data_IF_578663121234
#
_entry.id   IF_578663121234
#
_cell.length_a   1.000
_cell.length_b   1.000
_cell.length_c   1.000
_cell.angle_alpha   90.00
_cell.angle_beta   90.00
_cell.angle_gamma   90.00
#
_symmetry.space_group_name_H-M   'P 1'
#
loop_
_entity.id
_entity.type
_entity.pdbx_description
1 polymer ?
#
# COMPACT_ATOMS: atom_id res chain seq x y z
N UNK A 1 72.19 67.56 -28.24
CA UNK A 1 70.95 67.36 -28.36
C UNK A 1 70.50 66.46 -29.29
N UNK A 2 70.34 65.01 -27.77
CA UNK A 2 69.93 63.65 -28.45
C UNK A 2 68.26 63.34 -28.48
N UNK A 3 67.87 63.43 -29.56
CA UNK A 3 66.26 63.19 -29.82
C UNK A 3 66.52 61.18 -29.75
N UNK A 4 65.40 61.01 -28.72
CA UNK A 4 65.02 59.37 -28.46
C UNK A 4 63.97 58.93 -29.32
N UNK A 5 64.62 57.93 -30.10
CA UNK A 5 64.00 56.80 -31.05
C UNK A 5 63.06 56.21 -30.56
N UNK A 6 61.90 55.85 -31.34
CA UNK A 6 60.91 55.23 -30.84
C UNK A 6 60.46 54.16 -31.78
N UNK A 7 60.64 53.41 -30.87
CA UNK A 7 60.82 51.30 -31.28
C UNK A 7 59.32 51.52 -31.42
N UNK A 8 58.61 50.91 -32.75
CA UNK A 8 57.46 50.78 -33.03
C UNK A 8 57.41 49.26 -33.02
N UNK A 9 56.53 48.66 -32.34
CA UNK A 9 56.03 46.57 -31.91
C UNK A 9 55.20 46.88 -33.22
N UNK A 10 55.73 45.87 -34.01
CA UNK A 10 55.32 45.60 -35.05
C UNK A 10 53.42 45.04 -34.74
N UNK A 11 52.54 45.76 -35.42
CA UNK A 11 51.16 45.15 -35.56
C UNK A 11 51.34 42.98 -35.53
N UNK A 12 52.55 42.68 -36.34
CA UNK A 12 52.48 40.86 -36.28
C UNK A 12 52.30 40.50 -34.99
N UNK A 13 53.59 41.57 -34.04
CA UNK A 13 53.76 40.50 -32.58
C UNK A 13 52.99 40.95 -31.45
N UNK A 14 51.74 41.59 -31.56
CA UNK A 14 50.76 41.84 -30.72
C UNK A 14 49.23 40.83 -31.27
N UNK A 15 49.59 40.62 -32.62
CA UNK A 15 48.48 39.26 -33.05
C UNK A 15 49.23 37.65 -32.62
N UNK A 16 50.37 37.58 -32.22
CA UNK A 16 50.80 36.12 -31.40
C UNK A 16 50.55 36.18 -30.78
N UNK A 17 50.78 37.18 -29.42
CA UNK A 17 49.97 37.32 -28.14
C UNK A 17 48.99 36.57 -27.88
N UNK A 18 47.84 37.23 -28.62
CA UNK A 18 46.26 36.86 -28.67
C UNK A 18 46.03 35.53 -28.97
N UNK A 19 46.50 35.00 -30.01
CA UNK A 19 46.62 33.31 -30.10
C UNK A 19 46.89 32.72 -29.26
N UNK A 20 47.83 32.44 -28.25
CA UNK A 20 48.23 31.52 -27.21
C UNK A 20 47.62 31.83 -25.79
N UNK A 21 46.40 32.46 -25.79
CA UNK A 21 45.74 32.58 -24.56
C UNK A 21 44.03 32.05 -24.73
N UNK A 22 43.58 31.82 -25.59
CA UNK A 22 42.13 31.22 -25.89
C UNK A 22 42.20 29.59 -26.05
N UNK A 23 43.04 28.88 -26.00
CA UNK A 23 43.19 27.91 -26.17
C UNK A 23 43.08 26.55 -24.52
N UNK A 24 42.23 27.23 -23.79
CA UNK A 24 42.59 26.41 -22.47
C UNK A 24 41.22 26.37 -21.54
N UNK A 25 39.67 27.36 -22.62
CA UNK A 25 38.77 27.48 -22.22
C UNK A 25 37.58 26.81 -22.45
N UNK A 26 37.90 25.42 -23.53
CA UNK A 26 36.69 24.78 -23.74
C UNK A 26 37.39 22.93 -23.73
N UNK A 27 37.11 22.92 -22.65
CA UNK A 27 37.17 21.51 -22.01
C UNK A 27 35.63 21.47 -22.07
N UNK A 28 34.91 20.27 -23.01
CA UNK A 28 33.08 20.55 -22.58
C UNK A 28 33.23 19.84 -21.62
N UNK A 29 32.25 20.78 -20.61
CA UNK A 29 31.76 20.01 -19.30
C UNK A 29 30.74 18.85 -19.85
N UNK A 30 30.98 17.99 -19.63
CA UNK A 30 30.04 16.87 -20.26
C UNK A 30 29.62 16.73 -18.85
N UNK A 31 28.31 17.95 -19.05
CA UNK A 31 26.62 17.91 -18.04
C UNK A 31 26.41 16.20 -18.59
N UNK A 32 26.64 15.31 -17.80
CA UNK A 32 25.97 14.28 -17.29
C UNK A 32 24.79 14.64 -16.82
N UNK A 33 23.84 14.72 -18.49
CA UNK A 33 22.58 14.58 -18.29
C UNK A 33 21.97 13.44 -17.42
N UNK A 34 21.69 13.69 -16.14
CA UNK A 34 21.25 12.92 -15.24
C UNK A 34 19.93 11.82 -15.65
N UNK A 35 20.53 10.76 -16.42
CA UNK A 35 19.17 10.30 -16.67
C UNK A 35 17.73 10.14 -15.65
N UNK A 36 16.92 11.21 -16.29
CA UNK A 36 15.53 11.03 -15.27
C UNK A 36 15.54 9.89 -14.30
N UNK A 37 15.26 10.11 -13.13
CA UNK A 37 14.91 9.11 -12.47
C UNK A 37 14.21 7.98 -13.23
N UNK A 38 13.20 6.95 -13.33
CA UNK A 38 12.55 6.04 -13.66
C UNK A 38 11.53 6.58 -12.93
N UNK A 39 10.01 7.09 -13.73
CA UNK A 39 8.88 6.50 -12.70
C UNK A 39 8.49 5.23 -12.61
N UNK A 40 8.33 5.52 -11.17
CA UNK A 40 7.38 4.30 -10.32
C UNK A 40 6.14 4.28 -10.22
N UNK A 41 5.36 3.28 -10.26
CA UNK A 41 4.38 3.79 -10.59
C UNK A 41 3.32 2.92 -9.22
N UNK A 42 2.88 3.18 -8.43
CA UNK A 42 2.28 2.58 -7.09
C UNK A 42 1.23 2.09 -7.27
N UNK A 43 0.86 1.19 -7.65
CA UNK A 43 -1.35 1.22 -7.35
C UNK A 43 -1.38 1.34 -5.71
N UNK A 44 -2.74 1.76 -5.04
CA UNK A 44 -3.15 1.51 -3.81
C UNK A 44 -4.87 1.61 -4.40
N UNK A 45 -5.48 1.38 -3.31
CA UNK A 45 -6.87 1.56 -2.70
C UNK A 45 -7.09 2.31 -1.74
N UNK A 46 -8.39 2.78 -1.30
CA UNK A 46 -8.33 4.38 0.03
C UNK A 46 -8.92 3.82 0.93
N UNK A 47 -7.88 2.36 1.63
CA UNK A 47 -7.83 1.90 2.91
C UNK A 47 -6.48 3.09 3.99
N UNK A 48 -7.20 2.49 5.31
CA UNK A 48 -5.86 3.22 6.62
C UNK A 48 -4.95 2.46 6.07
N UNK A 49 -4.73 1.09 6.03
CA UNK A 49 -3.42 0.43 5.69
C UNK A 49 -2.29 1.02 5.36
N UNK A 50 -3.13 1.68 3.51
CA UNK A 50 -1.75 2.34 3.00
C UNK A 50 -1.41 3.28 3.60
N UNK A 51 -1.66 4.04 4.81
CA UNK A 51 -1.07 5.12 5.49
C UNK A 51 0.45 5.80 5.82
N UNK A 52 1.02 4.18 5.71
CA UNK A 52 2.76 4.54 5.20
C UNK A 52 3.44 4.91 4.33
N UNK A 53 2.52 4.51 3.45
CA UNK A 53 2.55 5.31 1.74
C UNK A 53 2.34 6.50 1.48
N UNK A 54 1.21 7.01 1.99
CA UNK A 54 0.45 7.87 2.27
C UNK A 54 1.49 8.94 2.58
N UNK A 55 2.12 8.62 3.81
CA UNK A 55 2.95 9.86 4.56
C UNK A 55 4.33 9.54 4.04
N UNK A 56 4.15 8.91 3.47
CA UNK A 56 5.99 8.61 2.18
C UNK A 56 5.84 9.59 1.37
N UNK A 57 4.88 9.91 0.90
CA UNK A 57 4.50 10.49 -0.43
C UNK A 57 4.74 12.28 -0.02
N UNK A 58 3.83 12.14 1.01
CA UNK A 58 3.50 13.75 1.53
C UNK A 58 4.42 14.40 1.84
N UNK A 59 4.98 13.88 2.94
CA UNK A 59 6.55 14.25 3.64
C UNK A 59 7.99 13.77 2.62
N UNK A 60 7.38 14.20 1.65
CA UNK A 60 8.51 14.00 0.44
C UNK A 60 9.72 12.99 0.60
N UNK A 61 9.75 11.72 1.01
CA UNK A 61 10.88 10.77 1.38
C UNK A 61 11.44 10.36 0.28
N UNK A 62 10.27 10.14 -0.96
CA UNK A 62 10.94 9.85 -2.36
C UNK A 62 11.28 10.23 -2.86
N UNK A 63 11.22 11.89 -3.15
CA UNK A 63 11.82 12.78 -3.47
C UNK A 63 13.03 13.25 -3.22
N UNK A 64 12.95 13.20 -1.68
CA UNK A 64 14.69 13.50 -1.00
C UNK A 64 15.25 12.10 -1.53
N UNK A 65 14.54 10.80 -1.88
CA UNK A 65 15.68 9.46 -2.17
C UNK A 65 16.04 9.72 -3.84
N UNK A 66 15.54 10.62 -4.22
CA UNK A 66 15.62 11.36 -5.69
C UNK A 66 14.93 10.16 -6.48
N UNK A 67 13.70 9.65 -5.67
CA UNK A 67 12.72 8.62 -6.88
C UNK A 67 11.37 9.88 -7.25
N UNK A 68 10.94 9.23 -8.75
CA UNK A 68 10.01 9.61 -8.76
C UNK A 68 8.66 8.96 -9.01
N UNK A 69 7.91 8.86 -8.07
CA UNK A 69 6.78 8.16 -7.59
C UNK A 69 5.14 8.41 -7.41
N UNK A 70 5.00 7.79 -8.74
CA UNK A 70 3.25 8.12 -9.00
C UNK A 70 2.23 7.15 -8.59
N UNK A 71 1.50 7.62 -7.41
CA UNK A 71 0.51 6.91 -6.97
C UNK A 71 -0.79 6.70 -7.52
N UNK A 72 -1.19 5.30 -8.25
CA UNK A 72 -2.41 5.17 -8.46
C UNK A 72 -3.79 4.87 -8.54
N UNK A 73 -4.86 5.06 -8.01
CA UNK A 73 -6.10 5.05 -7.06
C UNK A 73 -6.31 4.44 -7.92
N UNK A 74 -6.80 3.10 -7.30
CA UNK A 74 -8.43 2.04 -7.45
C UNK A 74 -9.33 1.89 -6.81
N UNK A 75 -10.13 1.14 -7.41
CA UNK A 75 -11.54 1.25 -6.52
C UNK A 75 -11.42 -0.27 -5.56
N UNK A 76 -10.43 -0.94 -5.98
CA UNK A 76 -10.19 -1.81 -4.85
C UNK A 76 -8.67 -2.87 -5.04
N UNK A 77 -8.65 -3.85 -3.99
CA UNK A 77 -7.44 -4.84 -4.25
C UNK A 77 -7.22 -5.29 -5.27
N UNK A 78 -7.93 -6.25 -5.78
CA UNK A 78 -8.14 -7.16 -6.78
C UNK A 78 -7.54 -6.25 -8.13
N UNK A 79 -8.34 -4.87 -8.21
CA UNK A 79 -7.71 -3.84 -9.60
C UNK A 79 -6.25 -3.65 -9.80
N UNK A 80 -5.70 -3.69 -8.61
CA UNK A 80 -4.48 -3.16 -8.10
C UNK A 80 -3.15 -4.33 -8.45
N UNK A 81 -3.43 -5.80 -8.08
CA UNK A 81 -3.22 -6.61 -8.64
C UNK A 81 -2.74 -6.56 -10.33
N UNK A 82 -4.27 -6.66 -10.66
CA UNK A 82 -4.79 -6.51 -12.42
C UNK A 82 -4.20 -5.67 -12.99
N UNK A 83 -3.93 -4.07 -12.46
CA UNK A 83 -2.90 -3.23 -12.73
C UNK A 83 -1.23 -3.92 -12.93
N UNK A 84 -1.04 -4.34 -12.25
CA UNK A 84 0.32 -5.07 -12.19
C UNK A 84 0.68 -6.53 -13.03
N UNK A 85 -0.80 -6.91 -13.60
CA UNK A 85 -0.38 -8.14 -14.55
C UNK A 85 -0.62 -7.61 -15.93
N UNK A 86 -1.18 -6.37 -15.81
CA UNK A 86 -1.38 -5.35 -17.00
C UNK A 86 -0.25 -4.50 -17.53
N UNK A 87 0.99 -4.31 -16.18
CA UNK A 87 2.25 -3.35 -16.46
C UNK A 87 1.57 -1.90 -16.32
N UNK A 88 0.60 -1.56 -15.52
CA UNK A 88 0.11 -0.62 -15.52
C UNK A 88 1.05 0.08 -14.33
N UNK A 89 1.20 -0.78 -13.13
CA UNK A 89 2.01 -0.42 -11.92
C UNK A 89 3.21 -1.38 -11.92
N UNK A 90 4.15 -0.86 -11.03
CA UNK A 90 5.75 -1.41 -10.87
C UNK A 90 5.41 -1.89 -9.35
N UNK A 91 4.56 -1.74 -8.73
CA UNK A 91 3.97 -2.20 -7.54
C UNK A 91 2.95 -1.45 -6.59
N UNK A 92 2.79 -2.48 -5.66
CA UNK A 92 1.30 -1.57 -5.00
C UNK A 92 1.62 -1.49 -3.32
N UNK A 93 0.89 -0.52 -2.70
CA UNK A 93 0.71 -0.14 -1.38
C UNK A 93 0.34 -1.42 -0.62
N UNK A 94 0.94 -1.14 0.65
CA UNK A 94 -0.08 -1.81 1.93
C UNK A 94 -1.77 -1.58 1.67
N UNK A 95 -2.47 -2.64 2.34
CA UNK A 95 -3.80 -2.73 1.97
C UNK A 95 -3.97 -3.46 0.60
N UNK A 96 -3.27 -3.52 -0.16
CA UNK A 96 -3.64 -4.76 -1.30
C UNK A 96 -3.71 -5.53 -1.02
N UNK A 97 -4.55 -6.37 -1.09
CA UNK A 97 -4.62 -8.01 -0.87
C UNK A 97 -3.91 -9.03 -1.12
N UNK A 98 -3.69 -9.17 0.12
CA UNK A 98 -2.17 -10.07 0.09
C UNK A 98 -2.73 -11.91 -0.71
N UNK A 99 -4.07 -12.19 -1.01
CA UNK A 99 -4.51 -13.18 -1.57
C UNK A 99 -4.95 -12.57 -3.09
N UNK A 100 -5.21 -12.09 -3.26
CA UNK A 100 -5.58 -11.29 -4.69
C UNK A 100 -3.93 -11.23 -5.10
N UNK A 101 -2.97 -10.86 -4.64
CA UNK A 101 -1.75 -11.08 -4.93
C UNK A 101 -1.17 -12.32 -5.34
N UNK A 102 -1.26 -12.99 -4.54
CA UNK A 102 -1.33 -14.14 -4.65
C UNK A 102 -2.06 -14.96 -6.03
N UNK A 103 -3.09 -15.00 -6.70
CA UNK A 103 -4.02 -15.00 -7.56
C UNK A 103 -3.13 -14.62 -8.07
N UNK A 104 -2.69 -13.14 -8.70
CA UNK A 104 -1.89 -12.75 -10.13
C UNK A 104 -0.32 -13.96 -9.99
N UNK A 105 -0.03 -13.80 -8.78
CA UNK A 105 1.52 -14.80 -8.68
C UNK A 105 1.50 -16.41 -9.33
N UNK A 106 -0.22 -17.24 -9.01
CA UNK A 106 -0.30 -18.32 -9.63
C UNK A 106 -0.74 -18.47 -11.59
N UNK A 107 -1.20 -17.04 -11.86
CA UNK A 107 -1.20 -16.32 -13.28
C UNK A 107 -0.39 -16.30 -14.14
N UNK A 108 0.53 -15.43 -13.03
CA UNK A 108 2.07 -15.61 -13.83
C UNK A 108 3.35 -15.35 -12.52
N UNK A 109 3.57 -16.92 -12.67
CA UNK A 109 4.65 -16.71 -12.10
C UNK A 109 5.78 -16.07 -11.89
N UNK A 110 6.52 -15.81 -10.27
CA UNK A 110 7.21 -14.72 -10.32
C UNK A 110 6.86 -13.18 -10.73
N UNK A 111 5.34 -12.87 -10.55
CA UNK A 111 5.30 -11.64 -10.87
C UNK A 111 5.60 -10.51 -9.90
N UNK A 112 5.94 -10.49 -8.56
CA UNK A 112 5.67 -10.06 -7.32
C UNK A 112 7.05 -10.48 -6.58
N UNK A 113 7.36 -9.10 -5.77
CA UNK A 113 8.41 -9.72 -4.66
C UNK A 113 7.07 -8.62 -3.28
N UNK A 114 7.02 -8.93 -2.05
CA UNK A 114 6.87 -8.51 -0.86
C UNK A 114 7.95 -7.72 -0.19
N UNK A 115 7.52 -6.82 0.20
CA UNK A 115 8.86 -6.34 1.02
C UNK A 115 8.01 -5.89 2.53
N UNK A 116 6.53 -5.26 2.23
CA UNK A 116 6.15 -5.34 3.69
C UNK A 116 4.45 -5.77 3.72
N UNK A 117 4.10 -6.15 4.93
CA UNK A 117 3.08 -6.55 5.32
C UNK A 117 2.00 -5.59 6.16
N UNK A 118 0.72 -5.48 6.41
CA UNK A 118 0.00 -4.93 7.49
C UNK A 118 -0.73 -5.83 8.24
N UNK A 119 0.23 -6.61 8.90
CA UNK A 119 -0.33 -7.39 10.02
C UNK A 119 -1.78 -6.56 11.17
N UNK A 120 -3.01 -7.25 11.15
CA UNK A 120 -3.98 -6.53 11.57
C UNK A 120 -4.48 -7.87 12.84
N UNK A 121 -5.13 -7.52 13.58
CA UNK A 121 -5.71 -8.57 15.02
C UNK A 121 -6.69 -7.68 16.02
N UNK A 122 -6.59 -8.22 17.18
CA UNK A 122 -7.94 -7.43 18.19
C UNK A 122 -7.22 -5.94 18.62
N UNK A 123 -5.91 -6.07 18.79
CA UNK A 123 -4.94 -5.23 19.28
C UNK A 123 -4.94 -3.79 17.74
N UNK A 124 -4.58 -4.36 17.03
CA UNK A 124 -4.41 -3.69 15.75
C UNK A 124 -5.59 -3.61 14.57
N UNK A 125 -6.48 -3.47 14.96
CA UNK A 125 -7.86 -3.68 14.58
C UNK A 125 -7.60 -2.61 12.69
N UNK A 126 -8.20 -3.32 11.48
CA UNK A 126 -8.27 -2.99 10.47
C UNK A 126 -9.33 -3.31 9.88
N UNK A 127 -9.88 -4.34 10.37
CA UNK A 127 -11.15 -5.04 9.28
C UNK A 127 -12.24 -5.56 10.64
N UNK A 128 -13.59 -5.69 10.18
CA UNK A 128 -14.53 -5.27 11.09
C UNK A 128 -15.83 -5.53 10.71
N UNK A 129 -16.81 -5.84 11.35
CA UNK A 129 -18.37 -5.82 10.72
C UNK A 129 -19.19 -4.72 11.96
N UNK A 130 -19.84 -3.99 10.93
CA UNK A 130 -20.86 -3.05 10.83
C UNK A 130 -22.32 -2.71 10.81
N UNK A 131 -23.26 -2.29 11.42
CA UNK A 131 -24.24 -2.84 11.17
C UNK A 131 -24.95 -1.24 11.37
N UNK A 132 -26.27 -0.53 11.09
CA UNK A 132 -26.75 0.33 11.60
C UNK A 132 -26.55 0.63 12.72
N UNK A 133 -26.56 2.48 13.01
CA UNK A 133 -26.80 2.24 14.82
C UNK A 133 -27.55 2.00 15.17
N UNK A 134 -28.87 1.60 15.26
CA UNK A 134 -29.81 1.29 15.63
C UNK A 134 -30.68 -0.26 15.74
N UNK A 135 -29.59 -0.94 14.59
CA UNK A 135 -29.43 -2.57 14.42
C UNK A 135 -29.97 -3.18 15.62
N UNK A 136 -31.17 -4.27 16.11
CA UNK A 136 -30.73 -4.82 17.16
C UNK A 136 -29.84 -5.93 16.73
N UNK A 137 -29.15 -6.37 15.52
CA UNK A 137 -27.79 -7.07 15.81
C UNK A 137 -26.43 -6.49 16.93
N UNK A 138 -25.97 -8.06 17.66
CA UNK A 138 -25.45 -7.59 18.47
C UNK A 138 -23.53 -8.31 18.29
N UNK A 139 -23.98 -9.30 17.46
CA UNK A 139 -23.13 -10.63 16.90
C UNK A 139 -22.69 -10.89 15.66
N UNK A 140 -21.75 -11.41 15.31
CA UNK A 140 -22.02 -11.99 13.89
C UNK A 140 -22.91 -12.98 13.73
N UNK A 141 -22.65 -13.62 14.77
CA UNK A 141 -23.74 -14.90 14.60
C UNK A 141 -25.19 -14.57 14.79
N UNK A 142 -25.79 -13.80 14.92
CA UNK A 142 -27.12 -12.71 14.73
C UNK A 142 -27.30 -12.66 13.43
N UNK A 143 -26.26 -12.59 11.99
CA UNK A 143 -26.50 -12.55 10.93
C UNK A 143 -26.65 -13.36 10.16
N UNK A 144 -27.43 -14.38 10.80
CA UNK A 144 -28.12 -15.45 9.90
C UNK A 144 -29.66 -14.62 8.94
N UNK A 145 -29.39 -15.51 7.80
CA UNK A 145 -30.45 -15.19 7.00
C UNK A 145 -30.39 -13.42 6.20
N UNK A 146 -29.51 -13.01 7.02
CA UNK A 146 -29.13 -11.27 6.77
C UNK A 146 -28.73 -11.38 5.10
N UNK A 147 -28.47 -9.83 5.13
CA UNK A 147 -27.85 -9.52 3.76
C UNK A 147 -26.32 -8.99 4.60
N UNK A 148 -25.62 -9.22 3.59
CA UNK A 148 -24.43 -8.52 4.23
C UNK A 148 -23.65 -8.24 2.89
N UNK A 149 -23.16 -7.05 3.38
CA UNK A 149 -22.15 -6.54 1.88
C UNK A 149 -20.64 -6.46 2.27
N UNK A 150 -19.61 -6.68 1.44
CA UNK A 150 -18.30 -6.98 1.76
C UNK A 150 -17.24 -6.02 1.01
N UNK A 151 -16.33 -5.90 1.04
CA UNK A 151 -15.54 -4.76 -0.06
C UNK A 151 -15.07 -5.48 -1.35
N UNK A 152 -15.04 -4.98 -2.69
CA UNK A 152 -14.84 -6.03 -3.61
C UNK A 152 -13.82 -6.99 -4.08
N UNK A 153 -13.54 -8.06 -4.57
CA UNK A 153 -12.83 -8.89 -4.81
C UNK A 153 -12.66 -10.04 -3.94
N UNK A 154 -11.90 -11.28 -4.33
CA UNK A 154 -12.27 -12.58 -4.27
C UNK A 154 -11.67 -12.74 -2.48
N UNK A 155 -10.48 -11.79 -2.60
CA UNK A 155 -10.13 -11.87 -0.87
C UNK A 155 -11.63 -11.30 0.09
N UNK A 156 -11.83 -10.78 -0.15
CA UNK A 156 -12.57 -10.03 0.95
C UNK A 156 -13.89 -11.17 0.75
N UNK A 157 -14.69 -10.92 -0.22
CA UNK A 157 -15.76 -12.35 -0.23
C UNK A 157 -15.82 -13.03 -0.02
N UNK A 158 -14.57 -14.11 0.23
CA UNK A 158 -14.62 -15.20 0.83
C UNK A 158 -14.02 -15.29 2.07
N UNK A 159 -13.41 -14.14 3.07
CA UNK A 159 -13.19 -13.87 4.00
C UNK A 159 -14.56 -13.54 4.57
N UNK A 160 -15.65 -13.02 4.08
CA UNK A 160 -16.97 -12.85 4.51
C UNK A 160 -17.84 -14.07 4.51
N UNK A 161 -17.87 -14.53 3.72
CA UNK A 161 -18.56 -15.45 3.53
C UNK A 161 -17.91 -16.71 4.48
N UNK A 162 -16.54 -16.93 4.69
CA UNK A 162 -16.12 -17.99 5.54
C UNK A 162 -16.43 -17.31 7.32
N UNK A 163 -16.15 -16.35 7.35
CA UNK A 163 -16.10 -15.71 8.75
C UNK A 163 -18.05 -16.52 9.44
N UNK A 164 -18.77 -15.73 8.49
CA UNK A 164 -20.10 -15.85 8.47
C UNK A 164 -20.46 -17.40 9.02
N UNK A 165 -19.78 -18.42 7.74
CA UNK A 165 -20.00 -19.84 8.35
C UNK A 165 -19.47 -19.84 9.22
N UNK A 166 -18.47 -19.21 10.18
CA UNK A 166 -17.85 -20.26 11.00
C UNK A 166 -18.44 -19.36 12.45
N UNK A 167 -19.00 -18.49 11.96
CA UNK A 167 -19.60 -17.54 13.23
C UNK A 167 -20.77 -18.24 13.87
N UNK A 168 -21.26 -19.31 12.30
CA UNK A 168 -22.63 -19.87 12.45
C UNK A 168 -23.87 -18.92 12.20
N UNK A 169 -23.54 -18.33 11.13
CA UNK A 169 -24.48 -16.95 10.47
C UNK A 169 -25.21 -17.62 9.03
N UNK A 170 -25.77 -19.05 9.46
CA UNK A 170 -26.15 -19.72 8.48
C UNK A 170 -27.55 -18.68 7.22
N UNK A 171 -27.50 -19.20 6.27
CA UNK A 171 -28.07 -18.22 5.28
C UNK A 171 -27.97 -17.09 5.18
N UNK A 172 -27.35 -16.30 5.54
CA UNK A 172 -26.36 -15.10 5.32
C UNK A 172 -26.19 -15.16 3.72
N UNK A 173 -26.61 -13.85 2.86
CA UNK A 173 -26.00 -13.82 1.81
C UNK A 173 -25.11 -12.26 1.68
N UNK A 174 -24.21 -12.77 0.97
CA UNK A 174 -22.57 -11.87 0.71
C UNK A 174 -22.62 -11.10 -0.85
N UNK A 175 -22.84 -10.18 -0.85
CA UNK A 175 -22.79 -9.25 -2.06
C UNK A 175 -21.61 -7.96 -2.02
N UNK A 176 -20.98 -8.01 -3.21
CA UNK A 176 -19.86 -6.98 -3.02
C UNK A 176 -20.50 -5.76 -3.57
N UNK A 177 -19.73 -4.70 -2.41
CA UNK A 177 -19.87 -3.40 -2.78
C UNK A 177 -18.63 -2.60 -2.74
N UNK A 178 -18.36 -1.52 -3.28
CA UNK A 178 -17.54 -0.20 -3.02
C UNK A 178 -17.55 -0.04 -1.49
N UNK A 179 -15.92 0.05 -0.55
CA UNK A 179 -16.16 -0.12 0.83
C UNK A 179 -16.59 1.78 1.26
N UNK A 180 -16.67 2.75 0.21
CA UNK A 180 -16.65 3.87 0.39
C UNK A 180 -18.04 4.05 0.57
N UNK A 181 -18.78 2.95 0.00
CA UNK A 181 -20.56 2.92 -0.11
C UNK A 181 -21.39 2.30 1.25
N UNK A 182 -20.40 1.36 1.74
CA UNK A 182 -21.14 0.98 3.46
C UNK A 182 -22.08 1.66 4.14
N UNK A 183 -21.31 2.84 4.54
CA UNK A 183 -22.27 3.16 5.49
C UNK A 183 -23.63 4.02 4.69
N UNK A 184 -23.33 4.66 3.29
CA UNK A 184 -24.31 4.98 2.94
C UNK A 184 -25.70 3.77 2.62
N UNK A 185 -24.99 2.64 2.20
CA UNK A 185 -25.88 1.32 2.29
C UNK A 185 -26.46 0.79 3.46
N UNK A 186 -26.10 0.92 4.46
CA UNK A 186 -26.75 0.51 5.62
C UNK A 186 -27.70 1.46 6.32
N UNK A 187 -27.02 2.76 5.98
CA UNK A 187 -28.37 4.07 6.48
C UNK A 187 -29.65 3.97 5.56
N UNK A 188 -29.59 3.26 4.58
CA UNK A 188 -30.67 3.18 3.41
C UNK A 188 -30.94 1.89 3.49
N UNK A 189 -30.70 1.08 3.89
CA UNK A 189 -31.23 -0.17 4.71
C UNK A 189 -31.00 -1.51 3.37
N UNK A 190 -30.63 -1.21 2.38
CA UNK A 190 -30.08 -2.00 1.18
C UNK A 190 -29.49 -3.37 2.07
N UNK A 191 -28.50 -3.20 2.70
CA UNK A 191 -28.24 -4.48 3.52
C UNK A 191 -27.89 -4.41 5.35
N UNK A 192 -27.97 -5.07 5.94
CA UNK A 192 -28.20 -5.78 7.37
C UNK A 192 -26.92 -4.87 7.93
N UNK A 193 -25.76 -5.62 7.46
CA UNK A 193 -24.15 -5.89 8.03
C UNK A 193 -23.43 -5.29 6.47
N UNK A 194 -21.93 -4.58 6.95
CA UNK A 194 -20.96 -4.82 6.38
C UNK A 194 -19.60 -5.67 7.12
N UNK A 195 -19.25 -6.46 6.24
CA UNK A 195 -17.83 -6.77 6.33
C UNK A 195 -17.09 -5.33 5.61
N UNK A 196 -16.12 -4.42 6.69
CA UNK A 196 -16.06 -3.79 6.25
C UNK A 196 -14.04 -3.11 6.86
N UNK A 197 -13.47 -2.35 6.02
CA UNK A 197 -12.41 -2.19 6.42
C UNK A 197 -11.87 -0.04 7.15
N UNK A 198 -10.92 -0.23 7.86
CA UNK A 198 -11.05 1.30 8.64
C UNK A 198 -9.99 1.91 6.96
N UNK A 199 -10.54 3.27 6.64
CA UNK A 199 -11.80 4.04 7.51
C UNK A 199 -12.80 4.07 8.04
N UNK A 200 -13.69 3.24 7.23
CA UNK A 200 -14.96 3.11 7.29
C UNK A 200 -15.71 3.12 8.27
N UNK A 201 -15.21 2.44 9.19
CA UNK A 201 -16.06 1.86 10.37
C UNK A 201 -15.85 3.10 11.37
N UNK A 202 -15.06 4.07 11.61
CA UNK A 202 -14.95 4.93 11.83
C UNK A 202 -15.62 6.20 11.17
N UNK A 203 -15.59 6.15 10.16
CA UNK A 203 -16.38 7.10 9.57
C UNK A 203 -17.92 7.34 9.83
N UNK A 204 -18.41 6.09 10.07
CA UNK A 204 -20.00 5.75 10.25
C UNK A 204 -20.18 5.90 11.48
N UNK A 205 -19.14 5.14 12.44
CA UNK A 205 -19.34 5.13 14.07
C UNK A 205 -19.30 6.62 14.59
N UNK A 206 -17.89 7.67 14.08
CA UNK A 206 -18.01 9.14 14.26
C UNK A 206 -19.37 9.78 13.89
N UNK A 207 -19.83 9.40 12.68
CA UNK A 207 -21.03 10.02 12.60
C UNK A 207 -22.52 10.24 13.47
N UNK A 208 -22.29 8.91 13.54
CA UNK A 208 -23.36 8.43 14.42
C UNK A 208 -24.52 7.41 13.91
N UNK A 209 -24.24 6.96 12.70
CA UNK A 209 -24.95 6.42 11.71
C UNK A 209 -24.87 5.41 11.94
N UNK A 210 -23.54 4.10 12.17
CA UNK A 210 -23.17 2.82 11.82
C UNK A 210 -22.56 2.63 13.47
N UNK A 211 -22.43 1.12 13.42
CA UNK A 211 -21.79 0.88 15.23
C UNK A 211 -20.91 -0.29 14.82
N UNK A 212 -19.55 -0.21 15.05
CA UNK A 212 -19.00 -1.90 15.03
C UNK A 212 -20.01 -2.71 16.10
N UNK A 213 -19.97 -3.97 15.25
CA UNK A 213 -20.45 -5.45 16.29
C UNK A 213 -19.20 -6.70 16.37
N UNK A 214 -17.90 -6.37 15.64
CA UNK A 214 -16.88 -6.96 16.08
C UNK A 214 -15.86 -6.70 14.95
N UNK A 215 -14.56 -6.52 15.72
CA UNK A 215 -13.31 -6.05 15.11
C UNK A 215 -12.31 -6.95 15.31
N UNK A 216 -11.29 -6.93 14.29
CA UNK A 216 -10.29 -8.19 14.36
C UNK A 216 -10.88 -9.66 13.91
N UNK A 217 -11.92 -9.24 13.19
CA UNK A 217 -12.70 -10.97 12.50
C UNK A 217 -11.84 -11.52 11.78
N UNK A 218 -10.71 -11.48 11.11
CA UNK A 218 -10.30 -12.12 10.44
C UNK A 218 -9.28 -12.67 11.15
N UNK A 219 -8.27 -12.23 12.54
CA UNK A 219 -7.74 -12.99 13.36
C UNK A 219 -8.34 -13.92 14.23
N UNK A 220 -10.05 -13.51 14.62
CA UNK A 220 -10.98 -14.36 15.71
C UNK A 220 -10.87 -15.47 14.47
N UNK A 221 -11.99 -15.22 13.84
CA UNK A 221 -12.48 -16.20 13.10
C UNK A 221 -12.15 -17.49 11.80
N UNK A 222 -10.50 -16.96 11.21
CA UNK A 222 -10.12 -17.14 10.43
C UNK A 222 -8.80 -17.69 10.90
N UNK A 223 -7.81 -17.10 11.47
CA UNK A 223 -6.73 -17.52 12.46
C UNK A 223 -7.09 -18.62 13.35
N UNK A 224 -7.87 -17.91 14.25
CA UNK A 224 -8.58 -18.71 15.40
C UNK A 224 -8.22 -18.03 16.74
N UNK A 225 -7.08 -16.81 16.65
CA UNK A 225 -7.00 -16.72 18.00
C UNK A 225 -6.91 -14.83 17.52
N UNK A 226 -7.84 -14.10 18.13
CA UNK A 226 -7.75 -13.09 17.63
C UNK A 226 -6.55 -11.84 17.92
N UNK A 227 -5.26 -12.40 18.14
CA UNK A 227 -4.08 -11.89 18.30
C UNK A 227 -3.54 -11.81 17.10
N UNK A 228 -3.75 -13.42 17.03
CA UNK A 228 -3.20 -13.76 15.51
C UNK A 228 -2.83 -12.75 14.27
N UNK A 229 -1.37 -12.27 13.70
CA UNK A 229 -1.44 -11.84 12.52
C UNK A 229 -2.15 -12.03 11.49
N UNK A 230 -2.88 -11.38 10.89
CA UNK A 230 -3.47 -11.29 9.67
C UNK A 230 -2.88 -10.40 8.93
N UNK A 231 -2.16 -11.37 7.78
CA UNK A 231 -1.05 -10.42 6.62
C UNK A 231 -2.03 -10.19 5.60
N UNK A 232 -3.27 -9.59 6.20
CA UNK A 232 -4.39 -9.59 4.74
C UNK A 232 -3.87 -8.70 3.90
N UNK A 233 -2.97 -7.44 3.83
CA UNK A 233 -2.82 -6.49 2.57
C UNK A 233 -0.87 -6.49 3.04
N UNK A 234 -0.28 -6.16 1.66
CA UNK A 234 0.99 -6.15 1.47
C UNK A 234 1.08 -5.31 0.82
N UNK A 235 2.53 -4.39 1.07
CA UNK A 235 3.22 -3.83 -0.54
C UNK A 235 3.89 -4.24 -1.21
N UNK A 236 4.41 -4.63 -2.42
CA UNK A 236 5.19 -5.15 -3.06
C UNK A 236 5.51 -4.48 -4.47
N UNK A 237 6.66 -5.45 -5.28
CA UNK A 237 6.92 -4.21 -6.38
C UNK A 237 7.09 -5.63 -7.38
N UNK A 238 7.35 -5.60 -8.39
CA UNK A 238 7.06 -6.23 -9.68
C UNK A 238 8.58 -6.82 -9.55
N UNK A 239 8.57 -8.26 -9.70
CA UNK A 239 10.06 -8.28 -9.83
C UNK A 239 10.70 -8.21 -11.21
N UNK A 240 10.10 -7.82 -12.67
CA UNK A 240 10.56 -7.16 -13.66
C UNK A 240 11.36 -6.05 -13.00
N UNK A 241 10.23 -5.11 -12.48
CA UNK A 241 11.00 -4.02 -12.01
C UNK A 241 12.38 -3.64 -10.61
N UNK A 242 12.07 -4.77 -9.93
CA UNK A 242 13.34 -4.63 -9.36
C UNK A 242 14.55 -5.55 -9.60
N UNK A 243 14.65 -6.40 -11.14
CA UNK A 243 15.50 -6.89 -11.79
C UNK A 243 15.93 -5.72 -12.76
N UNK A 244 15.20 -4.93 -12.98
CA UNK A 244 15.89 -3.99 -14.12
C UNK A 244 16.30 -2.81 -13.39
N UNK A 245 16.55 -2.14 -12.40
CA UNK A 245 16.58 -1.14 -11.50
C UNK A 245 16.84 -1.33 -9.84
N UNK A 246 17.65 -2.34 -9.67
CA UNK A 246 18.17 -2.74 -8.51
C UNK A 246 17.67 -1.77 -7.15
N UNK A 247 19.35 -0.67 -7.64
CA UNK A 247 19.07 -0.01 -6.67
C UNK A 247 18.00 0.99 -6.59
N UNK A 248 16.87 1.47 -7.15
CA UNK A 248 16.25 2.43 -7.53
C UNK A 248 14.73 1.91 -6.04
N UNK A 249 14.73 0.18 -6.21
CA UNK A 249 13.64 -0.78 -5.77
C UNK A 249 14.32 -0.50 -3.98
N UNK A 250 16.00 -1.09 -4.15
CA UNK A 250 16.16 -0.70 -2.70
C UNK A 250 15.74 0.71 -2.21
N UNK A 251 16.07 1.90 -2.87
CA UNK A 251 15.64 3.25 -2.28
C UNK A 251 14.29 3.66 -2.07
N UNK A 252 13.34 3.06 -2.61
CA UNK A 252 11.83 2.78 -2.57
C UNK A 252 11.75 2.62 -1.41
N UNK A 253 12.05 1.30 -0.93
CA UNK A 253 11.88 0.31 -0.22
C UNK A 253 12.34 1.06 1.43
N UNK A 254 13.70 1.54 1.33
CA UNK A 254 13.91 2.37 2.58
C UNK A 254 13.04 3.67 2.51
N UNK A 255 13.04 4.52 1.40
CA UNK A 255 11.92 5.42 1.90
C UNK A 255 10.26 5.10 2.45
N UNK A 256 10.28 4.05 2.10
CA UNK A 256 8.58 3.74 2.42
C UNK A 256 8.48 3.28 3.62
N UNK A 257 10.06 2.25 3.86
CA UNK A 257 10.61 2.27 5.56
C UNK A 257 10.39 3.53 6.66
N UNK A 258 10.60 4.79 5.98
CA UNK A 258 10.76 5.77 7.39
C UNK A 258 8.92 6.27 6.65
N UNK A 259 8.26 5.98 6.01
CA UNK A 259 6.82 5.84 6.36
C UNK A 259 6.05 5.48 7.52
N UNK A 260 6.83 3.88 7.44
CA UNK A 260 6.52 3.26 8.40
C UNK A 260 6.86 3.74 10.02
N UNK A 261 8.40 3.89 9.90
CA UNK A 261 8.52 4.41 11.38
C UNK A 261 7.88 6.06 11.42
N UNK A 262 7.67 6.62 10.90
CA UNK A 262 6.44 7.81 11.21
C UNK A 262 5.27 7.38 11.81
N UNK A 263 4.74 6.17 11.31
CA UNK A 263 3.01 5.45 11.65
C UNK A 263 3.69 4.82 13.01
N UNK A 264 5.02 4.31 13.59
CA UNK A 264 4.96 3.60 14.66
C UNK A 264 5.33 4.59 15.97
N UNK A 265 6.22 5.87 15.57
CA UNK A 265 7.01 7.00 16.02
C UNK A 265 6.14 7.79 16.58
N UNK A 266 5.04 8.13 15.48
CA UNK A 266 4.13 9.47 15.58
C UNK A 266 3.07 9.49 15.02
N UNK A 267 2.17 8.85 15.42
CA UNK A 267 0.53 7.68 14.86
C UNK A 267 -0.26 9.00 14.68
N UNK A 268 0.12 9.91 15.58
CA UNK A 268 -1.13 10.88 15.46
C UNK A 268 -0.71 12.01 14.69
N UNK A 269 0.75 12.31 14.25
CA UNK A 269 0.94 12.78 12.79
C UNK A 269 0.98 12.24 11.81
N UNK A 270 0.93 10.56 11.63
CA UNK A 270 0.90 9.96 10.60
C UNK A 270 -0.34 9.86 9.81
N UNK A 271 -1.93 9.72 10.85
CA UNK A 271 -3.04 9.63 11.12
C UNK A 271 -3.77 10.82 9.60
N UNK A 272 -2.97 11.80 9.81
CA UNK A 272 -3.11 13.24 8.96
C UNK A 272 -3.09 13.05 7.75
N UNK A 273 -2.13 11.64 7.26
CA UNK A 273 -1.75 11.66 5.79
C UNK A 273 -2.88 10.77 5.15
N UNK A 274 -3.58 10.30 5.89
CA UNK A 274 -5.01 9.38 5.25
C UNK A 274 -5.92 10.27 4.43
N UNK A 275 -6.13 11.87 4.90
CA UNK A 275 -6.66 12.77 3.89
C UNK A 275 -6.39 13.02 2.73
N UNK A 276 -7.34 12.85 1.30
CA UNK A 276 -7.15 12.91 0.27
C UNK A 276 -6.84 11.50 -0.68
N UNK A 277 -6.63 10.30 0.09
CA UNK A 277 -6.20 9.31 -0.48
C UNK A 277 -7.51 8.24 0.04
N UNK A 278 -8.09 8.35 1.50
CA UNK A 278 -9.23 7.34 1.82
C UNK A 278 -10.04 8.61 1.86
N UNK A 279 -11.36 8.06 2.72
CA UNK A 279 -12.96 8.62 2.71
C UNK A 279 -12.79 9.71 4.20
N UNK A 280 -11.86 9.44 5.11
CA UNK A 280 -11.44 10.18 6.15
C UNK A 280 -11.01 11.89 6.01
N UNK A 281 -12.19 12.56 6.50
CA UNK A 281 -11.66 14.16 6.40
C UNK A 281 -11.85 14.43 8.05
N UNK A 282 -10.91 15.79 8.16
CA UNK A 282 -10.96 16.44 9.04
C UNK A 282 -10.63 16.21 10.50
N UNK A 283 -11.03 16.29 11.70
CA UNK A 283 -10.30 15.56 12.83
C UNK A 283 -10.69 14.53 13.45
N UNK A 284 -11.39 13.71 12.32
CA UNK A 284 -11.98 12.17 12.50
C UNK A 284 -10.81 11.13 12.21
N UNK A 285 -9.67 11.93 11.78
CA UNK A 285 -8.29 11.18 11.41
C UNK A 285 -8.00 10.34 12.93
N UNK A 286 -7.51 11.07 13.32
CA UNK A 286 -7.78 10.77 14.92
C UNK A 286 -7.97 9.77 15.40
N UNK A 287 -9.36 8.97 15.52
CA UNK A 287 -9.89 8.03 16.04
C UNK A 287 -9.63 7.44 14.95
N UNK A 288 -8.78 6.58 13.87
CA UNK A 288 -8.78 5.76 13.02
C UNK A 288 -7.63 4.81 13.76
N UNK A 289 -8.56 3.71 14.44
CA UNK A 289 -7.12 2.80 14.24
C UNK A 289 -6.27 2.66 13.61
N UNK A 290 -5.01 1.83 14.21
CA UNK A 290 -4.05 1.82 13.20
C UNK A 290 -3.44 0.41 12.80
N UNK A 291 -3.87 -0.65 11.48
CA UNK A 291 -2.86 -1.52 11.37
C UNK A 291 -1.57 -1.20 12.13
N UNK A 292 -0.89 -2.38 12.21
CA UNK A 292 0.87 -2.81 12.56
C UNK A 292 1.26 -2.97 11.08
N UNK A 293 2.56 -3.00 10.86
CA UNK A 293 3.17 -2.94 9.32
C UNK A 293 4.37 -3.75 9.87
N UNK A 294 5.22 -4.82 8.94
CA UNK A 294 5.97 -5.41 8.95
C UNK A 294 7.02 -5.32 7.86
N UNK A 295 8.49 -5.36 8.04
CA UNK A 295 9.18 -4.87 7.06
C UNK A 295 9.51 -6.38 6.33
N UNK A 296 9.84 -6.10 5.25
CA UNK A 296 10.54 -8.15 4.73
C UNK A 296 12.06 -8.77 6.22
N UNK A 297 12.47 -7.94 6.65
CA UNK A 297 13.74 -8.11 6.90
C UNK A 297 12.91 -8.35 9.15
N UNK A 298 11.90 -7.94 9.24
CA UNK A 298 11.37 -8.16 10.51
C UNK A 298 10.60 -9.40 10.72
N UNK A 299 10.16 -10.05 9.66
CA UNK A 299 9.47 -11.60 9.83
C UNK A 299 10.45 -12.38 10.31
N UNK A 300 9.39 -13.66 11.40
CA UNK A 300 9.79 -14.62 12.33
C UNK A 300 9.31 -15.54 11.56
N UNK A 301 9.80 -16.79 12.00
CA UNK A 301 9.09 -18.29 11.57
C UNK A 301 7.55 -17.89 11.73
N UNK A 302 6.93 -17.63 13.18
CA UNK A 302 5.26 -17.69 13.55
C UNK A 302 4.66 -16.81 12.37
N UNK A 303 5.36 -15.78 12.08
CA UNK A 303 4.75 -14.92 11.33
C UNK A 303 4.60 -15.27 9.70
N UNK A 304 5.57 -15.62 9.31
CA UNK A 304 5.30 -16.89 7.92
C UNK A 304 4.55 -18.07 8.21
N UNK A 305 4.24 -18.54 9.15
CA UNK A 305 2.99 -19.67 9.77
C UNK A 305 2.02 -19.54 9.81
N UNK A 306 1.33 -17.56 10.24
CA UNK A 306 0.11 -17.36 10.06
C UNK A 306 -0.19 -16.88 8.76
N UNK A 307 0.89 -15.94 8.00
CA UNK A 307 0.77 -15.58 6.92
C UNK A 307 0.55 -16.85 5.76
N UNK A 308 1.32 -18.31 5.78
CA UNK A 308 0.74 -19.37 5.37
C UNK A 308 -1.00 -19.63 5.87
N UNK A 309 -1.19 -19.95 7.06
CA UNK A 309 -2.24 -20.22 7.32
C UNK A 309 -3.44 -19.18 6.69
N UNK A 310 -3.56 -18.48 6.14
CA UNK A 310 -4.25 -17.33 5.26
C UNK A 310 -4.14 -17.59 4.11
N UNK A 311 -2.95 -17.86 3.60
CA UNK A 311 -3.54 -18.36 2.52
C UNK A 311 -3.55 -20.06 1.66
N UNK A 312 -3.82 -20.82 2.85
CA UNK A 312 -4.11 -22.51 2.83
C UNK A 312 -5.47 -22.13 2.93
N UNK A 313 -6.02 -21.38 3.90
CA UNK A 313 -7.91 -21.05 3.27
C UNK A 313 -8.35 -21.25 2.46
N UNK A 314 -7.35 -20.37 0.77
CA UNK A 314 -7.94 -19.79 -0.23
C UNK A 314 -7.47 -21.23 -0.94
N UNK A 315 -6.66 -21.88 -0.80
CA UNK A 315 -6.54 -23.47 -1.54
C UNK A 315 -7.59 -24.16 -0.94
N UNK A 316 -7.95 -24.39 0.56
CA UNK A 316 -9.36 -24.97 1.07
C UNK A 316 -10.14 -24.87 0.25
N UNK A 317 -10.51 -23.82 0.07
CA UNK A 317 -11.91 -23.10 -0.60
C UNK A 317 -11.31 -23.22 -2.29
N UNK A 318 -10.83 -23.71 -2.53
CA UNK A 318 -10.67 -23.86 -3.98
C UNK A 318 -10.61 -22.69 -4.91
N UNK A 319 -9.99 -21.65 -3.86
CA UNK A 319 -9.87 -20.38 -4.67
C UNK A 319 -8.53 -20.51 -5.47
N UNK A 320 -7.61 -20.51 -5.00
CA UNK A 320 -6.26 -21.13 -5.13
C UNK A 320 -6.22 -22.12 -5.97
N UNK A 321 -5.75 -23.12 -7.08
CA UNK A 321 -5.62 -23.86 -7.92
C UNK A 321 -4.59 -24.99 -7.56
N UNK A 322 -3.54 -24.41 -6.35
CA UNK A 322 -2.35 -24.85 -6.34
C UNK A 322 -2.13 -24.01 -4.78
N UNK A 323 -1.29 -24.88 -3.95
CA UNK A 323 -0.66 -24.16 -2.65
C UNK A 323 0.33 -23.03 -3.10
N UNK A 324 0.50 -21.62 -2.44
CA UNK A 324 1.26 -20.68 -2.67
C UNK A 324 1.92 -20.73 -1.97
N UNK A 325 3.53 -20.62 -1.75
CA UNK A 325 4.31 -20.70 -0.79
C UNK A 325 4.93 -19.26 -0.41
N UNK A 326 4.24 -18.81 1.08
CA UNK A 326 4.30 -17.43 1.45
C UNK A 326 6.12 -16.88 1.12
N UNK A 327 7.01 -18.13 1.45
CA UNK A 327 8.01 -17.80 1.41
C UNK A 327 8.50 -16.91 0.13
N UNK A 328 8.48 -18.06 -0.89
CA UNK A 328 8.62 -17.80 -2.25
C UNK A 328 8.49 -16.36 -2.48
N UNK A 329 7.56 -15.57 -2.14
CA UNK A 329 6.67 -14.26 -2.52
C UNK A 329 7.76 -13.03 -1.78
N UNK A 330 8.45 -13.33 -0.54
CA UNK A 330 9.04 -12.38 0.18
C UNK A 330 10.32 -11.51 -0.67
N UNK A 331 10.72 -10.66 -0.23
CA UNK A 331 11.93 -9.90 -0.67
C UNK A 331 12.68 -10.27 0.13
N UNK A 332 14.09 -10.04 -0.11
CA UNK A 332 15.49 -10.96 0.36
C UNK A 332 16.42 -9.95 0.63
N UNK A 333 16.41 -9.00 -0.03
CA UNK A 333 17.17 -8.15 0.00
C UNK A 333 17.76 -7.79 -1.74
#
# INVERSE_FOLDING_TARGET
MNTPEKSSTSRRQLLQAAASGLAVLAAPAIVHAQAAAPKLRIGFWPVAAGLPFFAAIDKGYFKEAGLDVEPLKFAGAQQVMEGMLAGRCDGSANGTGSANLAIGEIAQPGLFKIFCTNPSNAKFVLDEFIVAKDSPVKSVAELAGKKVASGPGIQNVTLCKTMLERAGAKGATVSELPIGQHVAALVAGQVDACYTLEPTGTVGRMNGTTRVIEAGVVAKYILGDPMAPWHGGAASLTTEFIKKNPEVAKKFIAAYARGIELVRSKPDEARQFMKGYTAIEGALTGEVPLASYMLFNEFKSSDLAYFQKFYDLFTEKGIFEKKVAVDGLMYKG
#
